data_IF_403199882892
#
_entry.id   IF_403199882892
#
_cell.length_a   1.000
_cell.length_b   1.000
_cell.length_c   1.000
_cell.angle_alpha   90.00
_cell.angle_beta   90.00
_cell.angle_gamma   90.00
#
_symmetry.space_group_name_H-M   'P 1'
#
loop_
_entity.id
_entity.type
_entity.pdbx_description
1 polymer ?
#
# COMPACT_ATOMS: atom_id res chain seq x y z
N UNK A 1 3.39 -17.39 -2.49
CA UNK A 1 3.27 -16.26 -4.00
C UNK A 1 4.09 -15.44 -3.79
N UNK A 2 5.14 -14.79 -4.71
CA UNK A 2 5.89 -13.39 -4.31
C UNK A 2 5.74 -12.64 -5.24
N UNK A 3 5.55 -10.59 -4.71
CA UNK A 3 5.29 -9.84 -5.29
C UNK A 3 6.41 -9.90 -6.57
N UNK A 4 5.26 -9.31 -7.75
CA UNK A 4 5.95 -8.88 -8.98
C UNK A 4 5.72 -7.59 -9.49
N UNK A 5 7.01 -6.76 -9.72
CA UNK A 5 6.82 -5.43 -10.06
C UNK A 5 5.73 -4.74 -11.39
N UNK A 6 6.15 -5.70 -12.10
CA UNK A 6 5.52 -6.16 -13.26
C UNK A 6 4.16 -6.09 -13.61
N UNK A 7 3.22 -6.08 -12.21
CA UNK A 7 1.53 -5.65 -12.60
C UNK A 7 1.75 -4.39 -12.31
N UNK A 8 2.34 -3.67 -12.60
CA UNK A 8 2.54 -1.87 -12.39
C UNK A 8 2.48 -1.76 -14.43
N UNK A 9 3.16 -3.08 -15.39
CA UNK A 9 2.93 -2.89 -16.54
C UNK A 9 1.51 -3.49 -17.18
N UNK A 10 0.73 -3.83 -16.19
CA UNK A 10 -0.34 -5.14 -16.93
C UNK A 10 -1.60 -4.52 -16.42
N UNK A 11 -2.51 -3.96 -17.30
CA UNK A 11 -3.65 -3.48 -16.87
C UNK A 11 -4.81 -4.59 -16.54
N UNK A 12 -4.18 -5.57 -16.72
CA UNK A 12 -5.00 -7.19 -16.07
C UNK A 12 -5.17 -7.66 -15.23
N UNK A 13 -3.91 -7.08 -14.21
CA UNK A 13 -3.53 -7.44 -13.06
C UNK A 13 -4.17 -5.89 -11.94
N UNK A 14 -4.87 -6.07 -11.73
CA UNK A 14 -5.19 -4.59 -10.62
C UNK A 14 -5.38 -5.05 -9.38
N UNK A 15 -5.26 -6.33 -8.88
CA UNK A 15 -5.54 -6.81 -7.42
C UNK A 15 -5.06 -7.98 -7.69
N UNK A 16 -4.43 -8.53 -6.21
CA UNK A 16 -4.12 -9.84 -5.89
C UNK A 16 -4.02 -9.89 -4.40
N UNK A 17 -5.33 -11.08 -4.11
CA UNK A 17 -5.23 -11.51 -2.78
C UNK A 17 -6.24 -10.23 -2.25
N UNK A 18 -7.08 -9.31 -2.84
CA UNK A 18 -7.80 -8.50 -2.63
C UNK A 18 -9.15 -9.23 -1.88
N UNK A 19 -9.41 -8.57 -0.56
CA UNK A 19 -11.09 -9.10 -0.49
C UNK A 19 -11.89 -8.70 -1.45
N UNK A 20 -13.00 -9.40 -1.45
CA UNK A 20 -14.27 -9.07 -2.82
C UNK A 20 -14.86 -7.78 -1.77
N UNK A 21 -15.29 -6.88 -3.35
CA UNK A 21 -16.27 -5.94 -2.27
C UNK A 21 -17.07 -5.79 -1.48
N UNK A 22 -17.69 -5.39 -0.53
CA UNK A 22 -19.15 -5.29 0.42
C UNK A 22 -19.12 -3.99 0.56
N UNK A 23 -20.43 -4.04 1.70
CA UNK A 23 -20.81 -2.84 1.98
C UNK A 23 -20.24 -2.65 3.30
N UNK A 24 -20.44 -1.03 3.78
CA UNK A 24 -19.50 -0.86 4.85
C UNK A 24 -19.83 -0.82 6.24
N UNK A 25 -20.21 -1.80 6.29
CA UNK A 25 -21.15 -2.06 7.53
C UNK A 25 -20.44 -2.55 8.99
N UNK A 26 -20.43 -1.20 9.87
CA UNK A 26 -20.23 -1.74 11.47
C UNK A 26 -20.41 -2.49 11.78
N UNK A 27 -19.42 -3.42 12.42
CA UNK A 27 -20.35 -4.57 13.48
C UNK A 27 -19.57 -4.15 14.86
N UNK A 28 -20.35 -4.69 16.10
CA UNK A 28 -20.06 -4.70 17.10
C UNK A 28 -20.17 -6.11 17.76
N UNK A 29 -19.77 -5.70 18.82
CA UNK A 29 -19.62 -7.44 19.73
C UNK A 29 -20.97 -7.32 20.45
N UNK A 30 -21.83 -6.19 21.18
CA UNK A 30 -23.03 -6.08 21.74
C UNK A 30 -23.44 -4.39 21.49
N UNK A 31 -25.06 -4.81 21.73
CA UNK A 31 -25.52 -3.22 21.59
C UNK A 31 -25.17 -2.03 22.67
N UNK A 32 -24.40 -2.46 23.83
CA UNK A 32 -24.13 -1.42 24.53
C UNK A 32 -22.93 -0.97 23.84
N UNK A 33 -21.94 -1.44 23.10
CA UNK A 33 -20.74 -1.26 22.57
C UNK A 33 -21.37 0.16 21.46
N UNK A 34 -22.15 -0.58 20.57
CA UNK A 34 -22.99 0.21 19.44
C UNK A 34 -23.11 1.53 20.37
N UNK A 35 -24.26 1.85 21.15
CA UNK A 35 -24.67 2.92 22.08
C UNK A 35 -23.38 3.77 22.31
N UNK A 36 -22.08 3.14 22.37
CA UNK A 36 -20.94 4.32 23.27
C UNK A 36 -20.56 4.44 21.95
N UNK A 37 -20.41 4.25 20.57
CA UNK A 37 -19.45 4.28 19.77
C UNK A 37 -17.59 3.95 20.00
N UNK A 38 -18.15 2.81 20.61
CA UNK A 38 -16.75 1.99 20.76
C UNK A 38 -17.05 0.85 20.09
N UNK A 39 -15.92 0.61 19.14
CA UNK A 39 -15.54 -0.95 18.31
C UNK A 39 -14.27 -0.88 18.64
N UNK A 40 -14.34 -2.14 20.06
CA UNK A 40 -13.64 -3.03 20.37
C UNK A 40 -12.57 -3.97 19.69
N UNK A 41 -13.77 -4.01 18.28
CA UNK A 41 -12.84 -5.19 17.27
C UNK A 41 -12.21 -3.88 16.18
N UNK A 42 -11.79 -2.92 16.25
CA UNK A 42 -11.35 -2.03 15.40
C UNK A 42 -10.22 -1.29 16.18
N UNK A 43 -8.94 -1.25 15.29
CA UNK A 43 -7.44 -1.04 15.83
C UNK A 43 -7.02 -0.15 14.64
N UNK A 44 -7.09 1.26 15.11
CA UNK A 44 -6.35 1.90 14.03
C UNK A 44 -4.77 2.14 13.69
N UNK A 45 -4.53 1.57 12.65
CA UNK A 45 -2.74 1.77 12.13
C UNK A 45 -2.27 3.72 11.91
N UNK A 46 -2.99 4.19 11.87
CA UNK A 46 -3.04 5.39 11.67
C UNK A 46 -2.27 6.58 12.58
N UNK A 47 -1.31 7.18 12.52
CA UNK A 47 -0.43 7.87 13.39
C UNK A 47 1.27 8.16 12.81
N UNK A 48 2.43 7.63 12.72
CA UNK A 48 3.28 7.62 12.66
C UNK A 48 3.71 6.25 12.37
N UNK A 49 4.77 6.19 11.38
CA UNK A 49 5.22 5.54 10.17
C UNK A 49 6.68 5.90 9.85
N UNK A 50 7.58 4.71 10.04
CA UNK A 50 8.85 4.55 9.48
C UNK A 50 8.82 4.55 7.49
N UNK A 51 9.71 5.38 7.43
CA UNK A 51 9.24 6.15 5.92
C UNK A 51 10.69 5.82 5.05
N UNK A 52 10.79 5.59 3.76
CA UNK A 52 12.01 5.75 2.83
C UNK A 52 11.12 6.17 1.05
N UNK A 53 11.66 7.66 1.23
CA UNK A 53 11.27 8.03 -0.31
C UNK A 53 12.64 7.57 -1.14
N UNK A 54 11.69 6.57 -2.81
CA UNK A 54 12.85 6.30 -4.01
C UNK A 54 12.53 7.26 -5.19
N UNK A 55 13.02 7.50 -6.16
CA UNK A 55 12.82 7.89 -6.71
C UNK A 55 12.28 7.18 -8.23
N UNK A 56 12.11 5.82 -7.73
CA UNK A 56 12.05 4.78 -8.62
C UNK A 56 12.08 3.43 -7.83
N UNK A 57 11.19 2.30 -8.68
CA UNK A 57 10.93 1.38 -8.22
C UNK A 57 12.60 0.38 -7.93
N UNK A 58 13.41 0.49 -9.33
CA UNK A 58 14.89 0.18 -8.93
C UNK A 58 15.76 0.33 -7.85
N UNK A 59 15.51 2.04 -7.29
CA UNK A 59 16.03 2.28 -6.28
C UNK A 59 15.64 2.07 -4.64
N UNK A 60 14.70 1.50 -4.70
CA UNK A 60 13.75 1.44 -3.39
C UNK A 60 14.68 0.75 -2.39
N UNK A 61 14.37 0.23 -1.09
CA UNK A 61 14.79 -0.95 -0.24
C UNK A 61 13.96 -2.51 -0.45
N UNK A 62 14.64 -3.27 -1.34
CA UNK A 62 13.87 -4.28 -1.82
C UNK A 62 13.64 -5.11 -0.70
N UNK A 63 14.37 -5.39 0.36
CA UNK A 63 13.91 -6.48 1.50
C UNK A 63 13.93 -5.45 2.76
N UNK A 64 12.89 -4.21 2.19
CA UNK A 64 12.46 -3.39 3.57
C UNK A 64 11.10 -4.40 4.58
N UNK A 65 10.56 -5.07 3.97
CA UNK A 65 9.39 -5.89 4.15
C UNK A 65 9.99 -7.18 4.96
N UNK A 66 11.02 -7.78 5.26
CA UNK A 66 12.03 -8.53 5.87
C UNK A 66 11.60 -8.10 7.87
N UNK A 67 11.29 -9.27 8.28
CA UNK A 67 10.80 -8.72 10.40
C UNK A 67 12.85 -8.23 10.60
N UNK A 68 13.96 -8.72 9.98
CA UNK A 68 14.89 -8.23 10.11
C UNK A 68 15.77 -7.47 9.89
N UNK A 69 14.64 -6.35 8.86
CA UNK A 69 15.40 -5.50 8.16
C UNK A 69 15.80 -3.83 9.14
N UNK A 70 16.75 -3.68 8.95
CA UNK A 70 17.24 -2.21 9.71
C UNK A 70 16.67 -0.96 9.07
N UNK A 71 15.86 -0.55 10.09
CA UNK A 71 15.11 0.39 9.15
C UNK A 71 15.27 1.87 10.37
N UNK A 72 16.37 1.58 10.85
CA UNK A 72 17.12 3.17 11.56
C UNK A 72 17.48 4.23 10.83
N UNK A 73 18.04 3.97 9.53
CA UNK A 73 18.04 4.80 8.31
C UNK A 73 16.71 5.41 8.07
N UNK A 74 15.31 5.04 8.03
CA UNK A 74 14.18 5.96 7.70
C UNK A 74 13.40 6.77 8.15
N UNK A 75 13.21 7.51 7.63
CA UNK A 75 12.48 8.86 8.13
C UNK A 75 11.09 8.65 8.86
N UNK A 76 10.76 9.63 9.28
CA UNK A 76 8.96 9.17 10.32
C UNK A 76 8.01 10.31 9.13
N UNK A 77 6.99 9.20 8.67
CA UNK A 77 5.99 10.15 8.21
C UNK A 77 4.54 9.58 8.49
N UNK A 78 3.59 10.82 9.03
CA UNK A 78 2.39 10.60 9.06
C UNK A 78 1.28 9.87 8.18
N UNK A 79 0.26 9.01 8.56
CA UNK A 79 -0.29 8.49 7.73
C UNK A 79 -1.75 8.51 8.49
N UNK A 80 -2.81 8.83 7.73
CA UNK A 80 -3.00 9.19 6.66
C UNK A 80 -2.18 10.96 6.18
N UNK A 81 -1.89 10.48 4.80
CA UNK A 81 -0.97 11.71 3.98
C UNK A 81 -0.63 11.48 3.10
N UNK A 82 -0.40 12.54 2.14
CA UNK A 82 0.38 12.74 0.95
C UNK A 82 1.66 13.04 0.67
N UNK A 83 2.60 12.48 0.42
CA UNK A 83 4.05 12.23 0.82
C UNK A 83 4.72 13.89 0.22
N UNK A 84 3.82 14.57 -0.70
CA UNK A 84 4.50 15.79 -1.17
C UNK A 84 4.08 16.82 -0.07
N UNK A 85 3.11 16.60 0.49
CA UNK A 85 2.92 17.56 1.67
C UNK A 85 3.71 17.32 2.85
N UNK A 86 4.26 16.09 2.89
CA UNK A 86 5.52 15.84 3.84
C UNK A 86 6.73 16.74 3.58
N UNK A 87 7.21 16.60 1.89
CA UNK A 87 8.35 17.49 1.79
C UNK A 87 8.99 16.12 0.76
N UNK A 88 8.19 15.48 0.58
CA UNK A 88 9.14 14.25 -0.46
C UNK A 88 8.07 14.72 -1.84
N UNK A 89 9.06 14.79 -3.05
CA UNK A 89 8.75 14.81 -4.39
C UNK A 89 8.25 16.35 -4.48
N UNK A 90 6.89 16.45 -5.47
CA UNK A 90 6.60 17.42 -6.02
C UNK A 90 5.31 17.56 -6.37
N UNK A 91 4.41 18.35 -5.86
CA UNK A 91 2.73 18.49 -6.34
C UNK A 91 2.79 18.82 -7.47
N UNK A 92 2.01 18.33 -8.71
CA UNK A 92 1.59 18.44 -9.88
C UNK A 92 0.47 19.14 -9.81
N UNK A 93 0.04 19.69 -10.89
CA UNK A 93 -1.12 19.73 -11.24
C UNK A 93 -0.87 20.59 -12.38
N UNK A 94 -1.81 19.64 -13.89
CA UNK A 94 -1.75 19.42 -15.04
C UNK A 94 -3.34 19.35 -15.10
N UNK A 95 -4.22 19.82 -16.20
CA UNK A 95 -5.55 19.71 -16.93
C UNK A 95 -5.88 18.73 -17.34
N UNK A 96 -5.15 18.31 -18.68
CA UNK A 96 -5.47 17.51 -19.62
C UNK A 96 -4.47 16.09 -20.10
N UNK A 97 -3.13 16.76 -19.72
CA UNK A 97 -1.82 15.77 -20.31
C UNK A 97 -1.72 15.24 -19.11
N UNK A 98 -1.23 13.69 -19.24
CA UNK A 98 -0.55 12.70 -17.91
C UNK A 98 0.63 13.74 -17.37
N UNK A 99 0.83 13.38 -16.25
CA UNK A 99 2.16 14.47 -15.58
C UNK A 99 3.53 13.91 -16.12
N UNK A 100 3.56 12.90 -16.76
CA UNK A 100 5.04 12.52 -17.69
C UNK A 100 5.11 12.75 -19.11
N UNK A 101 3.62 13.07 -19.59
CA UNK A 101 3.74 13.56 -20.90
C UNK A 101 4.67 14.62 -21.23
N UNK A 102 5.86 13.84 -22.86
CA UNK A 102 6.93 14.95 -22.74
C UNK A 102 8.19 14.92 -22.22
N UNK A 103 7.98 14.38 -20.98
CA UNK A 103 9.04 14.28 -20.28
C UNK A 103 9.98 12.65 -20.51
N UNK A 104 8.76 11.87 -20.06
CA UNK A 104 9.33 10.36 -19.95
C UNK A 104 7.84 9.42 -21.12
N UNK A 105 8.38 8.74 -21.55
CA UNK A 105 7.25 7.93 -22.66
C UNK A 105 6.55 6.66 -21.60
N UNK A 106 5.31 7.18 -20.99
CA UNK A 106 4.35 6.30 -20.48
C UNK A 106 3.28 6.00 -21.15
N UNK A 107 3.06 4.89 -21.73
CA UNK A 107 1.44 4.91 -22.45
C UNK A 107 0.75 3.99 -21.47
N UNK A 108 -0.58 4.54 -21.68
CA UNK A 108 -1.45 3.59 -21.47
C UNK A 108 -1.91 2.28 -21.83
N UNK A 109 -2.40 1.67 -21.10
CA UNK A 109 -2.59 -0.07 -21.55
C UNK A 109 -3.07 -0.10 -22.83
N UNK A 110 -2.79 -1.23 -23.76
CA UNK A 110 -3.01 -1.46 -25.07
C UNK A 110 -2.92 -0.80 -26.21
N UNK A 111 -2.45 0.74 -25.87
CA UNK A 111 -2.18 1.65 -27.39
C UNK A 111 -1.05 1.31 -28.04
N UNK A 112 -0.48 0.00 -27.80
CA UNK A 112 0.82 -0.83 -28.17
C UNK A 112 0.75 -1.27 -30.07
N UNK A 113 -0.43 -0.78 -30.55
CA UNK A 113 -0.64 -1.54 -31.86
C UNK A 113 0.60 -0.98 -33.12
N UNK A 114 1.45 0.01 -33.12
CA UNK A 114 2.15 0.76 -33.71
C UNK A 114 4.11 0.60 -32.86
N UNK A 115 4.35 0.49 -32.03
CA UNK A 115 6.33 0.81 -31.28
C UNK A 115 6.35 -0.23 -30.38
N UNK A 116 6.76 -1.15 -30.82
CA UNK A 116 7.59 -1.65 -30.36
C UNK A 116 7.67 -2.49 -28.65
N UNK A 117 8.64 -2.93 -28.20
CA UNK A 117 8.77 -3.54 -26.63
C UNK A 117 8.34 -2.72 -25.55
N UNK A 118 8.28 -2.90 -24.44
CA UNK A 118 7.88 -2.23 -23.31
C UNK A 118 8.56 -1.72 -22.03
N UNK A 119 9.87 -1.47 -22.72
CA UNK A 119 11.10 -0.96 -22.31
C UNK A 119 10.57 0.62 -21.55
N UNK A 120 10.76 0.64 -20.08
CA UNK A 120 10.15 2.22 -20.04
C UNK A 120 9.34 2.29 -18.81
N UNK A 121 8.11 1.14 -19.25
CA UNK A 121 7.10 1.19 -18.46
C UNK A 121 7.08 1.42 -16.72
N UNK A 122 6.00 1.12 -16.14
CA UNK A 122 5.89 1.81 -14.70
C UNK A 122 6.79 1.06 -13.94
N UNK A 123 6.97 -0.24 -13.73
CA UNK A 123 8.02 -0.64 -13.29
C UNK A 123 9.71 -0.85 -13.59
N UNK A 124 9.75 -0.12 -14.81
CA UNK A 124 10.95 0.33 -15.14
C UNK A 124 11.54 1.68 -15.29
N UNK A 125 10.65 2.70 -15.18
CA UNK A 125 10.94 3.70 -15.42
C UNK A 125 12.18 4.35 -14.45
N UNK A 126 12.62 5.67 -15.08
CA UNK A 126 13.62 6.28 -14.36
C UNK A 126 13.25 7.33 -13.56
N UNK A 127 11.62 7.50 -13.10
CA UNK A 127 11.32 8.45 -12.48
C UNK A 127 9.61 7.41 -12.71
N UNK A 128 9.42 7.02 -11.37
CA UNK A 128 8.51 6.87 -10.72
C UNK A 128 8.53 6.74 -8.99
N UNK A 129 7.91 7.66 -8.99
CA UNK A 129 8.19 7.69 -7.08
C UNK A 129 7.40 6.65 -6.30
N UNK A 130 8.63 5.85 -5.35
CA UNK A 130 7.98 4.89 -4.60
C UNK A 130 8.30 5.39 -3.39
N UNK A 131 7.53 5.11 -2.08
CA UNK A 131 7.19 5.03 -0.53
C UNK A 131 6.82 3.75 -0.20
N UNK A 132 8.28 3.52 0.84
CA UNK A 132 8.49 2.22 1.85
C UNK A 132 8.11 2.70 2.79
N UNK A 133 6.96 2.13 3.04
CA UNK A 133 6.40 2.23 5.07
C UNK A 133 6.48 1.00 5.89
N UNK A 134 7.20 1.61 7.06
CA UNK A 134 7.07 0.24 7.65
C UNK A 134 6.23 1.02 9.25
N UNK A 135 5.31 -0.02 9.54
CA UNK A 135 4.52 -0.12 10.68
C UNK A 135 4.80 -1.53 11.81
N UNK A 136 5.49 -0.93 13.09
CA UNK A 136 5.41 -1.72 14.19
C UNK A 136 4.45 -1.64 14.94
N UNK A 137 3.74 -2.86 14.97
CA UNK A 137 2.64 -3.09 16.06
C UNK A 137 1.57 -4.01 16.88
N UNK A 138 1.29 -4.48 17.85
CA UNK A 138 0.97 -5.23 18.67
C UNK A 138 -0.45 -5.32 18.62
N UNK A 139 -1.29 -6.43 18.46
CA UNK A 139 -2.55 -6.76 18.41
C UNK A 139 -3.49 -6.68 19.23
N UNK A 140 -4.35 -5.40 19.49
CA UNK A 140 -5.00 -5.70 20.45
C UNK A 140 -5.70 -6.57 20.74
N UNK A 141 -5.89 -6.80 22.49
CA UNK A 141 -6.20 -8.17 23.05
C UNK A 141 -7.31 -8.86 22.56
N UNK A 142 -8.27 -7.49 22.30
CA UNK A 142 -10.07 -8.00 21.62
C UNK A 142 -10.13 -8.68 20.38
N UNK A 143 -9.03 -8.37 20.07
CA UNK A 143 -8.90 -8.91 18.23
C UNK A 143 -8.38 -10.13 18.45
N UNK A 144 -7.62 -10.70 19.30
CA UNK A 144 -6.52 -11.83 19.34
C UNK A 144 -7.92 -12.96 18.96
N UNK A 145 -7.03 -14.20 18.56
CA UNK A 145 -7.89 -15.27 18.18
C UNK A 145 -9.11 -15.52 17.29
N UNK A 146 -9.47 -13.74 16.36
CA UNK A 146 -10.23 -13.67 15.63
C UNK A 146 -9.78 -13.31 14.06
N UNK A 147 -10.67 -13.41 13.38
CA UNK A 147 -10.38 -12.76 11.69
C UNK A 147 -9.93 -12.07 12.19
N UNK A 148 -8.68 -11.71 11.46
CA UNK A 148 -8.02 -10.35 11.05
C UNK A 148 -8.10 -9.79 9.61
N UNK A 149 -8.59 -8.47 9.10
CA UNK A 149 -8.67 -7.91 7.80
C UNK A 149 -8.01 -6.45 7.95
N UNK A 150 -6.76 -6.46 7.01
CA UNK A 150 -6.60 -4.89 7.01
C UNK A 150 -7.36 -4.04 6.12
N UNK A 151 -7.68 -2.65 6.54
CA UNK A 151 -8.35 -2.19 5.07
C UNK A 151 -7.47 -0.97 5.29
N UNK A 152 -7.35 -0.67 3.87
CA UNK A 152 -6.50 0.79 3.61
C UNK A 152 -7.84 1.64 2.42
N UNK A 153 -7.92 2.54 3.48
CA UNK A 153 -9.79 3.67 2.93
C UNK A 153 -9.14 3.81 1.70
N UNK A 154 -7.48 4.64 1.18
CA UNK A 154 -7.21 4.89 -0.14
C UNK A 154 -5.85 5.25 -0.44
N UNK A 155 -4.88 4.76 -1.31
CA UNK A 155 -3.74 4.45 -1.35
C UNK A 155 -3.65 5.09 -2.68
N UNK A 156 -2.93 6.15 -3.21
CA UNK A 156 -2.55 6.42 -4.77
C UNK A 156 -0.80 6.29 -4.90
N UNK A 157 -0.87 5.54 -5.89
CA UNK A 157 -2.00 5.03 -6.48
C UNK A 157 -1.66 3.72 -6.80
N UNK A 158 -1.08 2.67 -6.92
CA UNK A 158 -1.10 1.19 -6.17
C UNK A 158 0.06 0.96 -5.10
N UNK A 159 -0.71 -0.08 -4.66
CA UNK A 159 0.13 -0.90 -3.50
C UNK A 159 0.65 -2.37 -3.01
N UNK A 160 1.62 -2.37 -2.36
CA UNK A 160 2.02 -3.97 -2.40
C UNK A 160 2.06 -4.04 -0.68
N UNK A 161 1.76 -4.96 -0.57
CA UNK A 161 1.65 -5.28 1.42
C UNK A 161 2.08 -6.76 1.37
N UNK A 162 2.94 -6.55 2.59
CA UNK A 162 3.58 -7.45 3.28
C UNK A 162 3.25 -7.54 5.03
N UNK A 163 3.02 -8.56 5.26
CA UNK A 163 3.01 -8.84 7.03
C UNK A 163 3.88 -10.04 7.48
N UNK A 164 5.05 -9.63 8.65
CA UNK A 164 5.76 -10.67 8.86
C UNK A 164 6.83 -11.09 7.80
N UNK A 165 6.89 -10.14 6.61
CA UNK A 165 8.15 -10.91 5.82
C UNK A 165 7.32 -11.39 4.67
N UNK A 166 6.17 -11.88 4.78
CA UNK A 166 5.32 -12.49 3.83
C UNK A 166 4.51 -11.86 3.05
N UNK A 167 4.52 -11.69 1.77
CA UNK A 167 3.60 -11.12 0.82
C UNK A 167 2.09 -11.74 0.71
N UNK A 168 1.46 -10.09 1.07
CA UNK A 168 0.30 -10.11 1.52
C UNK A 168 -0.85 -10.25 0.43
N UNK A 169 -0.51 -9.06 -0.61
CA UNK A 169 -1.39 -8.77 -1.70
C UNK A 169 -0.97 -7.37 -2.12
N UNK A 170 -1.40 -7.05 -3.40
CA UNK A 170 -1.69 -5.88 -4.61
C UNK A 170 -2.75 -5.36 -4.72
N UNK A 171 -2.86 -3.97 -4.62
CA UNK A 171 -3.79 -3.49 -5.09
C UNK A 171 -3.88 -1.95 -6.14
N UNK A 172 -4.84 -1.88 -6.83
CA UNK A 172 -4.77 -0.01 -7.82
C UNK A 172 -6.05 0.33 -7.03
N UNK A 173 -6.28 1.08 -7.69
CA UNK A 173 -7.58 1.81 -7.25
C UNK A 173 -7.40 2.85 -5.96
N UNK A 174 -7.14 3.67 -6.06
CA UNK A 174 -6.65 4.87 -4.98
C UNK A 174 -8.05 5.67 -4.49
N UNK A 175 -9.25 5.33 -4.77
CA UNK A 175 -10.36 5.78 -4.10
C UNK A 175 -11.61 5.45 -3.90
N UNK A 176 -11.05 3.70 -4.24
CA UNK A 176 -11.91 2.63 -2.64
C UNK A 176 -11.32 1.89 -2.20
N UNK A 177 -11.83 0.95 -0.98
CA UNK A 177 -10.51 0.26 0.26
C UNK A 177 -10.22 -0.49 -0.57
N UNK A 178 -9.31 -0.92 0.12
CA UNK A 178 -8.60 -2.65 0.04
C UNK A 178 -8.34 -3.12 1.20
N UNK A 179 -8.93 -3.93 1.02
CA UNK A 179 -9.20 -5.44 1.85
C UNK A 179 -8.45 -6.66 1.70
N UNK A 180 -7.53 -6.96 2.91
CA UNK A 180 -6.79 -8.33 2.74
C UNK A 180 -7.16 -8.94 4.15
N UNK A 181 -7.32 -10.46 3.87
CA UNK A 181 -6.68 -11.04 5.20
C UNK A 181 -5.86 -11.26 5.16
N UNK A 182 -5.23 -10.79 6.93
CA UNK A 182 -3.87 -11.09 7.49
C UNK A 182 -4.45 -12.38 8.84
N UNK A 183 -5.20 -12.83 8.62
CA UNK A 183 -5.56 -13.90 9.95
C UNK A 183 -4.09 -14.93 9.80
N UNK A 184 -3.71 -15.64 8.89
CA UNK A 184 -2.84 -16.63 8.81
C UNK A 184 -1.30 -16.20 8.99
N UNK A 185 -0.79 -15.01 9.12
CA UNK A 185 0.38 -14.41 9.16
C UNK A 185 0.57 -13.47 10.47
N UNK A 186 -0.39 -12.83 11.13
CA UNK A 186 -0.48 -11.97 12.31
C UNK A 186 0.44 -12.91 13.29
N UNK A 187 0.47 -12.31 14.37
CA UNK A 187 1.21 -12.27 15.62
C UNK A 187 0.33 -11.61 16.62
N UNK A 188 0.62 -12.22 17.73
CA UNK A 188 -0.61 -11.65 19.39
C UNK A 188 0.37 -10.34 19.74
N UNK A 189 1.87 -10.33 19.24
CA UNK A 189 2.78 -9.02 18.96
C UNK A 189 4.19 -8.89 18.32
N UNK A 190 4.71 -7.86 18.03
CA UNK A 190 6.26 -7.89 16.77
C UNK A 190 5.80 -7.74 15.90
N UNK A 191 4.36 -7.32 15.03
CA UNK A 191 4.08 -7.44 13.64
C UNK A 191 4.72 -6.15 13.11
N UNK A 192 5.48 -6.55 11.66
CA UNK A 192 5.91 -5.63 11.08
C UNK A 192 4.90 -6.02 9.94
N UNK A 193 4.12 -4.78 9.77
CA UNK A 193 3.37 -4.50 8.52
C UNK A 193 4.64 -3.56 7.13
N UNK A 194 4.35 -4.30 6.19
CA UNK A 194 5.10 -3.29 5.14
C UNK A 194 4.63 -2.97 4.07
N UNK A 195 4.96 -1.50 3.99
CA UNK A 195 3.78 -1.40 2.63
C UNK A 195 4.67 -0.75 1.52
N UNK A 196 4.30 -0.80 0.27
CA UNK A 196 5.26 -0.03 -0.90
C UNK A 196 3.76 0.41 -1.94
N UNK A 197 4.35 1.82 -1.89
CA UNK A 197 3.67 2.68 -2.95
C UNK A 197 4.34 3.28 -3.89
#
# INVERSE_FOLDING_TARGET
>A
MNADMKWLDNPEVFRVNQLEAHSDHCYYLDYSDMKKEKNPLFQSLNGQWEFSYSKNVKSRPVNFYEETFDASGFDKIMVPGHIELAGYDKIRYINTMYPWEGKEYHRGAYSMEATGAEKGMFSEAEYNPVGSYIKYFDLDKSMCGKRIHICFEGVEEAMYLWLNGQFIGYAEDSFTPSEFDLTPYIKEKGNVLAVQV
#
